data_IF_042723479253
#
_entry.id   IF_042723479253
#
_cell.length_a   1.000
_cell.length_b   1.000
_cell.length_c   1.000
_cell.angle_alpha   90.00
_cell.angle_beta   90.00
_cell.angle_gamma   90.00
#
_symmetry.space_group_name_H-M   'P 1'
#
loop_
_entity.id
_entity.type
_entity.pdbx_description
1 polymer ?
#
# COMPACT_ATOMS: atom_id res chain seq x y z
N UNK A 1 -11.45 27.04 39.55
CA UNK A 1 -10.10 27.45 38.73
C UNK A 1 -9.77 26.20 37.76
N UNK A 2 -9.25 25.17 38.56
CA UNK A 2 -8.41 24.13 37.93
C UNK A 2 -9.80 23.24 37.10
N UNK A 3 -11.18 23.12 37.29
CA UNK A 3 -12.37 22.55 36.06
C UNK A 3 -12.08 23.27 34.78
N UNK A 4 -12.04 24.80 34.83
CA UNK A 4 -11.82 25.17 33.40
C UNK A 4 -10.05 24.95 32.58
N UNK A 5 -9.64 24.98 33.33
CA UNK A 5 -8.17 24.57 33.14
C UNK A 5 -7.66 23.01 32.15
N UNK A 6 -8.61 22.51 32.77
CA UNK A 6 -8.99 20.71 32.27
C UNK A 6 -9.70 21.15 31.12
N UNK A 7 -10.37 21.62 30.96
CA UNK A 7 -11.94 21.73 29.79
C UNK A 7 -10.84 22.51 28.66
N UNK A 8 -9.35 23.29 28.81
CA UNK A 8 -8.95 24.21 27.81
C UNK A 8 -8.01 23.17 27.32
N UNK A 9 -7.60 22.28 27.93
CA UNK A 9 -6.55 21.01 27.86
C UNK A 9 -7.29 19.67 26.62
N UNK A 10 -8.17 19.51 26.92
CA UNK A 10 -9.24 18.57 26.05
C UNK A 10 -9.64 19.48 24.78
N UNK A 11 -9.62 20.60 24.73
CA UNK A 11 -9.88 21.54 23.41
C UNK A 11 -8.63 21.18 22.44
N UNK A 12 -7.66 21.84 23.30
CA UNK A 12 -6.58 21.80 22.80
C UNK A 12 -5.62 20.42 21.44
N UNK A 13 -6.16 19.25 22.33
CA UNK A 13 -5.28 18.07 21.79
C UNK A 13 -6.91 17.56 20.86
N UNK A 14 -7.42 18.22 20.57
CA UNK A 14 -8.73 18.13 19.63
C UNK A 14 -8.92 18.76 18.20
N UNK A 15 -7.54 19.59 18.15
CA UNK A 15 -7.16 20.42 17.37
C UNK A 15 -5.68 20.18 16.56
N UNK A 16 -5.17 19.22 16.76
CA UNK A 16 -3.83 18.44 16.59
C UNK A 16 -4.08 17.31 15.94
N UNK A 17 -4.87 16.83 15.08
CA UNK A 17 -5.31 16.45 14.09
C UNK A 17 -4.42 16.65 12.85
N UNK A 18 -3.24 15.93 12.52
CA UNK A 18 -2.52 16.72 11.54
C UNK A 18 -3.54 16.78 10.12
N UNK A 19 -3.81 18.11 9.60
CA UNK A 19 -4.65 18.44 8.68
C UNK A 19 -4.20 17.61 7.55
N UNK A 20 -4.45 16.23 7.07
CA UNK A 20 -4.10 15.99 5.69
C UNK A 20 -4.42 17.13 4.73
N UNK A 21 -2.63 17.24 4.10
CA UNK A 21 -2.68 18.35 3.20
C UNK A 21 -3.51 18.15 2.43
N UNK A 22 -5.11 18.88 2.20
CA UNK A 22 -5.85 19.13 1.22
C UNK A 22 -5.43 19.28 -0.19
N UNK A 23 -5.50 18.35 -1.13
CA UNK A 23 -5.31 18.04 -2.10
C UNK A 23 -6.17 19.01 -2.73
N UNK A 24 -5.50 20.24 -3.78
CA UNK A 24 -6.35 21.15 -4.13
C UNK A 24 -7.15 21.00 -5.55
N UNK A 25 -8.25 21.14 -6.14
CA UNK A 25 -8.91 20.76 -7.07
C UNK A 25 -8.23 20.52 -8.67
N UNK A 26 -7.21 21.89 -8.43
CA UNK A 26 -6.34 22.27 -9.60
C UNK A 26 -5.20 21.12 -9.72
N UNK A 27 -4.64 20.72 -8.72
CA UNK A 27 -3.86 19.42 -8.48
C UNK A 27 -4.64 18.07 -8.78
N UNK A 28 -5.91 17.93 -8.24
CA UNK A 28 -6.86 16.69 -8.70
C UNK A 28 -6.82 16.34 -10.31
N UNK A 29 -7.31 17.66 -10.68
CA UNK A 29 -7.79 17.84 -11.83
C UNK A 29 -6.59 17.19 -13.08
N UNK A 30 -5.15 18.29 -12.49
CA UNK A 30 -3.94 17.60 -13.46
C UNK A 30 -4.10 16.06 -13.42
N UNK A 31 -3.56 15.67 -12.02
CA UNK A 31 -2.96 13.97 -11.68
C UNK A 31 -4.05 13.31 -12.85
N UNK A 32 -5.61 13.23 -12.47
CA UNK A 32 -6.38 12.66 -13.48
C UNK A 32 -6.09 12.50 -14.98
N UNK A 33 -5.43 13.61 -15.63
CA UNK A 33 -4.45 13.83 -16.77
C UNK A 33 -3.68 13.13 -17.20
N UNK A 34 -2.87 12.71 -16.19
CA UNK A 34 -1.37 12.29 -16.26
C UNK A 34 -1.39 10.93 -16.67
N UNK A 35 -0.61 10.14 -16.94
CA UNK A 35 -1.01 8.54 -16.99
C UNK A 35 0.38 8.35 -15.24
N UNK A 36 0.00 7.87 -14.91
CA UNK A 36 0.99 7.55 -13.33
C UNK A 36 1.29 6.04 -13.41
N UNK A 37 2.50 5.84 -13.21
CA UNK A 37 3.06 4.87 -13.25
C UNK A 37 3.97 4.46 -11.90
N UNK A 38 4.29 3.24 -10.94
CA UNK A 38 5.03 3.09 -9.70
C UNK A 38 5.77 2.50 -10.73
N UNK A 39 7.48 2.48 -10.04
CA UNK A 39 8.48 2.05 -10.72
C UNK A 39 8.68 0.25 -9.74
N UNK A 40 8.09 0.48 -8.81
CA UNK A 40 8.46 -0.71 -7.52
C UNK A 40 6.96 -1.10 -6.52
N UNK A 41 6.04 -1.73 -6.98
CA UNK A 41 4.68 -2.03 -6.27
C UNK A 41 5.30 -3.70 -5.29
N UNK A 42 5.46 -3.43 -3.41
CA UNK A 42 5.66 -4.74 -3.28
C UNK A 42 4.22 -5.34 -2.94
N UNK A 43 3.58 -5.03 -3.48
CA UNK A 43 1.94 -5.24 -3.00
C UNK A 43 1.93 -7.09 -3.65
N UNK A 44 2.25 -7.51 -4.50
CA UNK A 44 2.68 -8.79 -4.27
C UNK A 44 2.83 -10.00 -3.59
N UNK A 45 3.35 -9.56 -2.28
CA UNK A 45 3.80 -9.99 -1.15
C UNK A 45 2.38 -10.11 -0.19
N UNK A 46 1.58 -9.35 -0.39
CA UNK A 46 0.17 -9.52 0.22
C UNK A 46 -1.10 -10.73 -0.16
N UNK A 47 -0.35 -11.17 -1.68
CA UNK A 47 -1.59 -12.06 -2.03
C UNK A 47 -1.22 -13.49 -2.35
N UNK A 48 -0.26 -13.45 -0.82
CA UNK A 48 -0.08 -15.00 -0.41
C UNK A 48 -1.05 -15.00 1.39
N UNK A 49 -1.37 -14.08 1.75
CA UNK A 49 -2.18 -14.16 2.35
C UNK A 49 -3.74 -14.44 2.33
N UNK A 50 -3.83 -15.51 3.07
CA UNK A 50 -5.58 -16.55 2.96
C UNK A 50 -6.76 -15.49 3.15
N UNK A 51 -7.28 -15.52 1.84
CA UNK A 51 -8.48 -14.51 1.88
C UNK A 51 -8.39 -13.09 1.62
N UNK A 52 -7.32 -12.68 1.18
CA UNK A 52 -6.63 -11.30 0.69
C UNK A 52 -6.94 -11.71 -0.53
N UNK A 53 -7.61 -9.88 -1.45
CA UNK A 53 -7.84 -9.86 -2.86
C UNK A 53 -7.37 -8.57 -3.17
N UNK A 54 -6.33 -8.24 -4.36
CA UNK A 54 -6.25 -7.01 -4.56
C UNK A 54 -7.59 -6.42 -5.56
N UNK A 55 -8.73 -6.99 -5.33
CA UNK A 55 -10.14 -6.06 -5.80
C UNK A 55 -10.66 -5.71 -4.79
N UNK A 56 -10.25 -6.34 -3.67
CA UNK A 56 -11.23 -5.41 -2.30
C UNK A 56 -10.77 -4.45 -1.53
N UNK A 57 -11.43 -3.36 -0.91
CA UNK A 57 -10.83 -1.88 -0.21
C UNK A 57 -10.24 -2.64 1.15
N UNK A 58 -9.06 -1.99 1.24
CA UNK A 58 -8.33 -2.29 2.46
C UNK A 58 -7.90 -0.78 3.18
N UNK A 59 -7.83 -1.27 4.19
CA UNK A 59 -7.22 -0.23 5.36
C UNK A 59 -5.62 -0.57 5.75
N UNK A 60 -4.25 0.77 5.59
CA UNK A 60 -3.43 0.50 6.25
C UNK A 60 -3.04 0.03 7.18
N UNK A 61 -4.28 0.57 8.80
CA UNK A 61 -3.91 0.74 9.66
C UNK A 61 -4.70 -0.47 10.40
N UNK A 62 -5.16 -1.65 9.88
CA UNK A 62 -5.81 -2.71 10.11
C UNK A 62 -5.25 -3.68 9.30
N UNK A 63 -4.64 -3.71 8.16
CA UNK A 63 -3.81 -4.95 7.26
C UNK A 63 -2.28 -5.09 6.75
N UNK A 64 -2.01 -3.50 7.31
CA UNK A 64 -1.03 -2.66 6.97
C UNK A 64 -0.54 -2.67 5.52
N UNK A 65 -1.27 -2.89 4.21
CA UNK A 65 -1.35 -3.09 2.48
C UNK A 65 -1.20 -1.59 2.42
N UNK A 66 -1.13 -1.08 1.56
CA UNK A 66 -0.74 0.12 0.87
C UNK A 66 -1.43 0.34 -0.39
N UNK A 67 -2.16 -0.65 -1.09
CA UNK A 67 -2.23 -0.77 -2.87
C UNK A 67 -3.03 -2.00 -2.95
N UNK A 68 -4.44 -1.21 -3.43
CA UNK A 68 -5.23 -2.42 -3.53
C UNK A 68 -6.12 -1.70 -4.94
N UNK A 69 -6.85 -2.50 -5.89
CA UNK A 69 -7.89 -1.32 -6.80
C UNK A 69 -8.41 -0.49 -6.55
N UNK A 70 -9.13 -0.47 -5.52
CA UNK A 70 -9.92 0.39 -4.83
C UNK A 70 -9.23 1.92 -4.65
N UNK A 71 -7.90 1.70 -3.90
CA UNK A 71 -7.29 2.70 -3.68
C UNK A 71 -6.17 3.41 -4.66
N UNK A 72 -5.69 2.35 -5.84
CA UNK A 72 -5.16 2.69 -7.10
C UNK A 72 -6.42 3.17 -7.94
N UNK A 73 -7.61 3.34 -8.06
CA UNK A 73 -8.45 4.09 -8.43
C UNK A 73 -9.12 5.33 -7.93
N UNK A 74 -9.01 5.37 -7.31
CA UNK A 74 -9.15 6.57 -5.90
C UNK A 74 -8.14 7.67 -5.47
N UNK A 75 -7.17 7.04 -6.29
CA UNK A 75 -5.69 7.64 -5.61
C UNK A 75 -4.70 8.11 -7.26
N UNK A 76 -5.92 7.54 -8.15
CA UNK A 76 -5.41 7.76 -9.60
C UNK A 76 -4.13 6.91 -9.95
N UNK A 77 -3.85 5.81 -9.53
CA UNK A 77 -2.56 5.31 -10.19
C UNK A 77 -2.96 4.28 -11.31
N UNK A 78 -2.72 4.31 -12.59
CA UNK A 78 -2.87 3.91 -13.61
C UNK A 78 -2.49 2.32 -13.82
N UNK A 79 -1.04 2.04 -13.07
CA UNK A 79 -0.47 0.72 -12.95
C UNK A 79 0.83 1.05 -12.40
N UNK A 80 1.80 -0.30 -12.29
CA UNK A 80 3.64 0.05 -12.62
C UNK A 80 3.44 -1.55 -12.36
N UNK A 81 4.89 -1.17 -11.29
CA UNK A 81 5.90 -2.89 -11.65
C UNK A 81 5.29 -3.51 -10.58
N UNK A 82 4.87 -4.63 -10.57
CA UNK A 82 4.44 -6.07 -9.86
C UNK A 82 6.13 -6.71 -9.16
N UNK A 83 6.80 -6.45 -7.82
CA UNK A 83 7.96 -6.89 -7.77
C UNK A 83 7.84 -8.08 -7.71
N UNK A 84 8.39 -9.13 -8.20
CA UNK A 84 9.27 -10.59 -7.85
C UNK A 84 10.29 -10.69 -6.87
N UNK A 85 10.01 -9.92 -5.79
CA UNK A 85 10.94 -9.57 -4.30
C UNK A 85 11.23 -10.96 -4.10
N UNK A 86 12.40 -11.60 -3.63
CA UNK A 86 12.88 -12.73 -3.18
C UNK A 86 13.89 -12.46 -1.82
N UNK A 87 13.77 -13.21 -1.00
CA UNK A 87 14.79 -12.54 0.28
C UNK A 87 16.29 -13.19 0.30
N UNK A 88 17.22 -12.94 0.04
CA UNK A 88 18.22 -13.30 0.20
C UNK A 88 18.68 -14.72 1.01
N UNK A 89 19.27 -16.03 0.47
CA UNK A 89 18.96 -16.72 1.17
C UNK A 89 20.76 -17.44 1.22
N UNK A 90 21.27 -18.11 1.81
CA UNK A 90 22.53 -18.95 1.54
C UNK A 90 22.79 -19.44 0.40
N UNK A 91 24.17 -19.03 -0.15
CA UNK A 91 24.51 -19.36 -1.18
C UNK A 91 24.81 -20.71 -2.18
N UNK A 92 24.17 -21.24 -1.44
CA UNK A 92 24.19 -22.92 -2.08
C UNK A 92 23.28 -23.14 -3.13
N UNK A 93 23.48 -24.68 -3.88
CA UNK A 93 22.71 -25.35 -4.70
C UNK A 93 21.07 -25.14 -4.45
N UNK A 94 21.03 -25.83 -3.15
CA UNK A 94 20.11 -25.77 -2.70
C UNK A 94 19.23 -24.26 -2.46
N UNK A 95 19.92 -23.40 -2.28
CA UNK A 95 19.68 -22.13 -1.77
C UNK A 95 18.93 -21.67 -3.18
N UNK A 96 19.86 -21.82 -3.94
CA UNK A 96 19.38 -21.12 -4.95
C UNK A 96 18.01 -22.05 -6.09
N UNK A 97 17.66 -23.12 -5.69
CA UNK A 97 16.43 -24.22 -5.85
C UNK A 97 15.31 -22.93 -5.62
N UNK A 98 15.36 -23.18 -3.75
CA UNK A 98 14.57 -22.41 -3.10
C UNK A 98 14.01 -21.02 -3.75
N UNK A 99 15.51 -19.93 -4.08
CA UNK A 99 15.09 -18.51 -4.12
C UNK A 99 13.89 -18.82 -5.58
N UNK A 100 14.26 -19.82 -7.03
CA UNK A 100 13.60 -19.67 -7.79
C UNK A 100 12.50 -20.42 -7.97
N UNK A 101 12.19 -21.40 -7.32
CA UNK A 101 10.93 -21.87 -6.74
C UNK A 101 9.69 -20.43 -6.46
N UNK A 102 10.80 -20.18 -5.38
CA UNK A 102 9.72 -19.01 -4.43
C UNK A 102 9.56 -17.35 -5.56
N UNK A 103 10.70 -17.28 -6.61
CA UNK A 103 10.37 -16.30 -7.35
C UNK A 103 9.40 -16.63 -8.55
N UNK A 104 9.39 -18.20 -8.75
CA UNK A 104 8.36 -18.40 -9.89
C UNK A 104 6.77 -18.75 -9.33
N UNK A 105 6.60 -19.04 -7.82
CA UNK A 105 5.30 -19.15 -6.87
C UNK A 105 5.16 -17.52 -6.96
N UNK A 106 5.78 -16.23 -6.36
CA UNK A 106 5.39 -15.17 -7.00
C UNK A 106 5.15 -14.49 -7.96
N UNK A 107 5.42 -15.12 -9.01
CA UNK A 107 5.08 -14.21 -10.71
C UNK A 107 3.78 -15.71 -10.63
N UNK A 108 3.32 -16.51 -10.32
CA UNK A 108 2.21 -16.98 -10.69
C UNK A 108 1.58 -16.28 -9.60
N UNK A 109 1.35 -16.04 -9.01
CA UNK A 109 0.37 -15.19 -7.98
C UNK A 109 -0.29 -13.89 -8.57
N UNK A 110 0.99 -13.01 -9.24
CA UNK A 110 1.01 -11.92 -10.15
C UNK A 110 -0.21 -12.01 -11.00
N UNK A 111 0.16 -13.24 -11.92
CA UNK A 111 -0.44 -13.77 -12.78
C UNK A 111 -1.80 -13.81 -12.54
N UNK A 112 -2.12 -14.37 -11.51
CA UNK A 112 -3.80 -14.84 -11.25
C UNK A 112 -4.25 -14.19 -10.04
N UNK A 113 -3.82 -12.91 -9.87
CA UNK A 113 -4.29 -12.03 -9.04
C UNK A 113 -5.68 -11.29 -9.05
N UNK A 114 -6.04 -11.61 -10.51
CA UNK A 114 -7.95 -11.26 -11.01
C UNK A 114 -8.58 -12.30 -11.75
#
# INVERSE_FOLDING_TARGET
MRKALLMGAALAALLSAPAAAQVSKQVYQLHQKLLTLDTHLDTPASLDLPGWSIEEEHDVLHDYTQVDLPRMKKGGLDGGFWAIYTSQGPLTIEGFHKARDFAIMRGLSIRNMV
#
